data_IF_495195980935
#
_entry.id   IF_495195980935
#
_cell.length_a   1.000
_cell.length_b   1.000
_cell.length_c   1.000
_cell.angle_alpha   90.00
_cell.angle_beta   90.00
_cell.angle_gamma   90.00
#
_symmetry.space_group_name_H-M   'P 1'
#
loop_
_entity.id
_entity.type
_entity.pdbx_description
1 polymer ?
#
# COMPACT_ATOMS: atom_id res chain seq x y z
N UNK A 1 -6.64 -17.03 -9.31
CA UNK A 1 -6.70 -15.86 -8.61
C UNK A 1 -6.88 -14.75 -9.48
N UNK A 2 -7.62 -13.22 -9.14
CA UNK A 2 -7.78 -11.98 -9.46
C UNK A 2 -7.08 -11.43 -8.99
N UNK A 3 -6.84 -10.10 -9.82
CA UNK A 3 -5.70 -9.16 -9.61
C UNK A 3 -6.65 -7.72 -9.38
N UNK A 4 -6.55 -6.80 -8.63
CA UNK A 4 -6.60 -5.39 -8.55
C UNK A 4 -4.95 -4.37 -8.65
N UNK A 5 -4.93 -3.58 -9.42
CA UNK A 5 -4.21 -3.03 -9.45
C UNK A 5 -4.39 -1.68 -9.31
N UNK A 6 -4.43 -0.35 -8.31
CA UNK A 6 -4.34 0.69 -8.13
C UNK A 6 -3.06 1.66 -8.27
N UNK A 7 -3.28 2.71 -9.03
CA UNK A 7 -2.34 3.76 -9.11
C UNK A 7 -2.88 5.01 -9.14
N UNK A 8 -1.99 6.22 -9.05
CA UNK A 8 -2.24 7.73 -9.36
C UNK A 8 -2.62 7.87 -10.69
N UNK A 9 -0.93 6.85 -11.38
CA UNK A 9 -0.48 7.33 -12.63
C UNK A 9 -1.73 6.06 -13.54
N UNK A 10 -2.25 6.63 -14.70
CA UNK A 10 -2.70 6.33 -15.81
C UNK A 10 -1.67 5.26 -16.50
N UNK A 11 -0.81 5.90 -16.56
CA UNK A 11 0.45 5.81 -17.14
C UNK A 11 1.26 4.48 -16.69
N UNK A 12 0.93 4.48 -15.50
CA UNK A 12 1.68 3.19 -14.49
C UNK A 12 0.24 2.02 -14.91
N UNK A 13 -0.63 2.27 -14.79
CA UNK A 13 -1.57 1.39 -14.66
C UNK A 13 -1.67 0.39 -16.46
N UNK A 14 -1.38 1.27 -17.70
CA UNK A 14 -1.04 0.99 -18.24
C UNK A 14 -0.13 0.02 -18.79
N UNK A 15 1.23 0.69 -18.15
CA UNK A 15 1.97 -0.24 -18.59
C UNK A 15 2.04 -1.86 -17.58
N UNK A 16 1.27 -1.27 -15.99
CA UNK A 16 1.18 -2.53 -15.47
C UNK A 16 0.34 -3.44 -16.43
N UNK A 17 -0.50 -3.04 -16.99
CA UNK A 17 -1.78 -4.04 -17.81
C UNK A 17 -0.62 -4.94 -18.88
N UNK A 18 -0.15 -4.17 -19.68
CA UNK A 18 0.89 -4.66 -20.70
C UNK A 18 1.71 -5.86 -20.23
N UNK A 19 2.42 -5.22 -19.28
CA UNK A 19 3.42 -6.28 -18.40
C UNK A 19 2.53 -7.56 -17.78
N UNK A 20 1.14 -7.43 -17.52
CA UNK A 20 0.17 -8.39 -16.64
C UNK A 20 0.62 -9.55 -18.35
N UNK A 21 -0.13 -8.90 -19.54
CA UNK A 21 -0.85 -9.87 -20.71
C UNK A 21 0.85 -10.15 -20.80
N UNK A 22 1.86 -9.73 -21.10
CA UNK A 22 2.98 -10.18 -21.75
C UNK A 22 3.75 -11.54 -20.41
N UNK A 23 3.24 -11.59 -19.27
CA UNK A 23 3.49 -12.85 -18.45
C UNK A 23 2.15 -14.04 -18.50
N UNK A 24 1.60 -13.54 -19.36
CA UNK A 24 0.51 -14.58 -19.70
C UNK A 24 -0.53 -14.25 -18.93
N UNK A 25 -0.95 -13.52 -18.01
CA UNK A 25 -1.91 -13.55 -17.14
C UNK A 25 -3.59 -12.98 -18.30
N UNK A 26 -4.10 -13.76 -18.05
CA UNK A 26 -5.68 -13.59 -19.35
C UNK A 26 -5.99 -12.26 -18.49
N UNK A 27 -6.70 -11.43 -19.34
CA UNK A 27 -6.96 -9.90 -19.13
C UNK A 27 -8.84 -9.95 -18.31
N UNK A 28 -8.67 -11.18 -17.94
CA UNK A 28 -10.14 -11.19 -17.23
C UNK A 28 -9.90 -11.50 -15.42
N UNK A 29 -8.68 -12.07 -15.66
CA UNK A 29 -8.21 -11.86 -14.34
C UNK A 29 -7.18 -10.74 -13.41
N UNK A 30 -7.76 -9.80 -14.34
CA UNK A 30 -7.12 -8.57 -13.81
C UNK A 30 -7.87 -7.16 -14.04
N UNK A 31 -8.15 -6.32 -12.90
CA UNK A 31 -8.65 -5.24 -13.11
C UNK A 31 -8.06 -3.98 -12.60
N UNK A 32 -8.01 -2.50 -13.29
CA UNK A 32 -7.03 -1.90 -12.69
C UNK A 32 -8.17 -0.15 -12.34
N UNK A 33 -7.58 -0.10 -11.05
CA UNK A 33 -8.39 1.52 -10.76
C UNK A 33 -7.63 2.53 -10.97
N UNK A 34 -7.46 3.73 -10.91
CA UNK A 34 -7.40 5.22 -11.06
C UNK A 34 -7.76 5.54 -9.69
N UNK A 35 -6.99 5.78 -8.65
CA UNK A 35 -7.60 6.58 -7.48
C UNK A 35 -8.22 8.05 -7.54
N UNK A 36 -9.23 8.46 -7.20
CA UNK A 36 -9.18 7.95 -6.07
C UNK A 36 -10.33 7.06 -6.21
N UNK A 37 -10.41 5.62 -5.12
CA UNK A 37 -11.81 4.72 -5.32
C UNK A 37 -11.76 4.50 -3.94
N UNK A 38 -13.07 3.78 -3.49
CA UNK A 38 -13.11 3.06 -2.65
C UNK A 38 -12.44 1.48 -2.18
N UNK A 39 -12.06 0.96 -1.32
CA UNK A 39 -11.37 -0.05 -1.86
C UNK A 39 -12.28 -1.65 -1.64
N UNK A 40 -12.87 -1.34 -0.47
CA UNK A 40 -14.47 -2.39 -0.27
C UNK A 40 -14.73 -2.63 -1.83
N UNK A 41 -14.80 -1.77 -3.16
CA UNK A 41 -15.04 -1.84 -4.36
C UNK A 41 -14.70 -3.05 -4.83
N UNK A 42 -13.09 -2.91 -4.30
CA UNK A 42 -12.65 -4.49 -4.79
C UNK A 42 -12.53 -5.49 -4.82
N UNK A 43 -13.43 -5.84 -3.22
CA UNK A 43 -13.52 -7.09 -2.54
C UNK A 43 -12.44 -8.12 -2.75
N UNK A 44 -11.24 -7.66 -2.24
CA UNK A 44 -9.88 -8.23 -2.12
C UNK A 44 -10.27 -8.94 -0.65
N UNK A 45 -9.36 -10.03 -0.47
CA UNK A 45 -9.24 -11.35 0.27
C UNK A 45 -7.54 -10.86 0.77
N UNK A 46 -6.63 -9.67 0.19
CA UNK A 46 -5.68 -8.93 0.49
C UNK A 46 -4.84 -8.04 -0.32
N UNK A 47 -4.80 -7.29 0.45
CA UNK A 47 -4.10 -5.83 0.35
C UNK A 47 -2.57 -5.85 0.58
N UNK A 48 -2.23 -5.24 -0.83
CA UNK A 48 -0.65 -5.10 -0.75
C UNK A 48 -0.34 -3.06 -1.09
N UNK A 49 0.13 -2.40 -0.06
CA UNK A 49 1.04 -1.34 -0.97
C UNK A 49 2.53 -1.43 -0.38
N UNK A 50 3.35 -1.32 -1.17
CA UNK A 50 4.51 -1.61 -1.03
C UNK A 50 5.36 -0.49 -1.73
N UNK A 51 6.66 0.22 -1.32
CA UNK A 51 7.03 1.47 -1.45
C UNK A 51 6.13 2.47 -1.56
N UNK A 52 5.07 2.76 -2.00
CA UNK A 52 3.56 3.61 -2.02
C UNK A 52 3.57 4.71 -0.87
N UNK A 53 3.48 4.04 0.49
CA UNK A 53 2.91 5.20 1.17
C UNK A 53 4.14 6.19 1.92
N UNK A 54 5.55 6.18 1.51
CA UNK A 54 6.87 7.38 1.15
C UNK A 54 6.32 8.20 0.26
N UNK A 55 5.58 8.21 -0.51
CA UNK A 55 5.12 9.14 -1.30
C UNK A 55 3.89 10.24 -1.45
N UNK A 56 3.42 9.72 0.22
CA UNK A 56 2.18 10.35 0.02
C UNK A 56 2.49 12.03 0.83
N UNK A 57 2.35 13.33 0.01
CA UNK A 57 2.35 14.40 0.25
C UNK A 57 2.14 15.11 1.27
N UNK A 58 0.62 14.51 2.34
CA UNK A 58 0.70 15.07 3.10
C UNK A 58 -0.25 14.01 5.14
N UNK A 59 -0.26 14.48 5.95
CA UNK A 59 -1.21 14.06 6.45
C UNK A 59 -2.59 13.26 6.31
N UNK A 60 -3.33 14.24 5.33
CA UNK A 60 -4.65 14.37 5.37
C UNK A 60 -4.66 12.82 4.26
N UNK A 61 -3.68 13.06 3.12
CA UNK A 61 -4.22 11.56 2.21
C UNK A 61 -3.71 10.84 3.13
N UNK A 62 -2.71 10.76 3.80
CA UNK A 62 -2.78 9.61 4.71
C UNK A 62 -3.86 9.33 5.41
N UNK A 63 -4.21 9.70 6.19
CA UNK A 63 -5.75 9.53 6.76
C UNK A 63 -6.89 9.10 6.17
N UNK A 64 -7.26 9.90 5.13
CA UNK A 64 -7.64 9.80 3.94
C UNK A 64 -7.48 7.98 3.35
N UNK A 65 -6.26 7.91 2.68
CA UNK A 65 -5.44 5.97 2.41
C UNK A 65 -6.31 5.54 3.57
N UNK A 66 -5.88 5.34 4.71
CA UNK A 66 -5.82 4.20 5.59
C UNK A 66 -7.34 3.96 6.53
N UNK A 67 -8.08 5.17 6.32
CA UNK A 67 -9.36 5.33 6.41
C UNK A 67 -10.01 4.73 5.48
N UNK A 68 -10.25 4.69 3.97
CA UNK A 68 -10.52 3.95 2.95
C UNK A 68 -10.20 2.26 3.19
N UNK A 69 -9.33 2.08 3.70
CA UNK A 69 -8.44 0.76 4.09
C UNK A 69 -9.05 0.11 5.37
N UNK A 70 -9.47 0.72 6.47
CA UNK A 70 -9.96 0.25 7.32
C UNK A 70 -11.36 0.07 7.53
N UNK A 71 -12.08 0.66 6.40
CA UNK A 71 -13.54 0.60 6.45
C UNK A 71 -13.20 -0.81 5.46
N UNK A 72 -12.75 -1.04 4.49
CA UNK A 72 -12.58 -2.02 3.27
C UNK A 72 -12.91 -3.31 3.58
N UNK A 73 -12.36 -3.26 5.20
CA UNK A 73 -12.32 -4.85 6.40
C UNK A 73 -11.62 -6.05 4.95
N UNK A 74 -11.01 -5.81 4.46
CA UNK A 74 -9.99 -6.75 4.00
C UNK A 74 -9.29 -7.28 4.64
N UNK A 75 -9.38 -9.05 4.75
CA UNK A 75 -8.35 -9.37 5.76
C UNK A 75 -7.17 -9.22 6.00
N UNK A 76 -6.52 -9.35 5.29
CA UNK A 76 -5.22 -9.39 5.13
C UNK A 76 -4.30 -8.24 4.49
N UNK A 77 -4.26 -7.18 5.37
CA UNK A 77 -2.99 -5.86 4.74
C UNK A 77 -1.46 -6.04 5.12
N UNK A 78 -0.96 -5.91 3.79
CA UNK A 78 0.43 -5.93 3.85
C UNK A 78 0.44 -4.40 3.66
N UNK A 79 1.34 -3.25 4.39
CA UNK A 79 1.94 -2.37 3.87
C UNK A 79 3.75 -2.62 4.86
N UNK A 80 4.52 -1.74 3.26
CA UNK A 80 5.68 -1.08 3.71
C UNK A 80 5.79 0.22 4.23
N UNK A 81 5.57 0.75 5.15
CA UNK A 81 6.13 1.69 5.70
C UNK A 81 7.59 1.95 6.11
N UNK A 82 7.98 3.19 6.50
CA UNK A 82 9.11 3.97 7.18
C UNK A 82 9.03 4.12 8.29
N UNK A 83 9.79 3.94 9.11
CA UNK A 83 10.02 4.16 10.22
C UNK A 83 10.55 5.71 10.52
N UNK A 84 10.16 6.70 11.44
CA UNK A 84 10.13 7.51 11.76
C UNK A 84 11.60 7.92 12.66
N UNK A 85 12.17 9.02 12.22
CA UNK A 85 13.41 9.13 12.56
C UNK A 85 13.61 9.16 14.30
N UNK A 86 12.67 9.44 15.28
CA UNK A 86 12.43 8.99 16.36
C UNK A 86 10.93 8.20 16.95
N UNK A 87 11.29 7.27 18.02
CA UNK A 87 10.26 6.68 18.20
C UNK A 87 8.89 6.97 18.64
N UNK A 88 9.14 8.23 19.41
CA UNK A 88 7.85 9.35 19.85
C UNK A 88 7.22 10.00 18.80
N UNK A 89 7.84 10.49 17.27
CA UNK A 89 7.07 10.68 16.80
C UNK A 89 6.48 9.79 15.30
N UNK A 90 5.08 10.21 16.05
CA UNK A 90 4.15 8.92 15.22
C UNK A 90 4.06 9.25 13.89
N UNK A 91 4.01 10.57 13.43
CA UNK A 91 4.63 10.78 11.70
C UNK A 91 5.12 11.54 11.62
N UNK A 92 5.66 11.87 9.74
CA UNK A 92 6.35 12.78 9.91
C UNK A 92 6.48 12.74 8.32
N UNK A 93 6.72 14.37 7.33
CA UNK A 93 6.26 14.62 6.09
C UNK A 93 7.53 14.86 6.15
N UNK A 94 8.61 14.65 4.77
CA UNK A 94 9.77 15.66 4.23
C UNK A 94 9.08 16.09 2.51
N UNK A 95 9.08 17.23 2.63
CA UNK A 95 8.22 17.74 1.52
C UNK A 95 9.47 18.09 0.13
N UNK A 96 10.92 18.25 0.77
CA UNK A 96 11.84 18.43 -0.03
C UNK A 96 12.68 16.95 -0.58
N UNK A 97 12.07 15.96 -0.02
CA UNK A 97 12.23 14.50 -0.43
C UNK A 97 11.09 13.46 -0.99
N UNK A 98 10.20 14.69 -1.67
CA UNK A 98 8.92 13.84 -1.79
C UNK A 98 9.04 12.01 -2.57
N UNK A 99 10.30 11.60 -2.52
CA UNK A 99 10.54 9.77 -2.68
C UNK A 99 10.56 9.62 -1.75
N UNK A 100 10.45 10.37 -0.72
CA UNK A 100 11.24 9.54 1.07
C UNK A 100 10.13 10.49 1.80
N UNK A 101 9.20 10.51 1.95
CA UNK A 101 8.55 11.71 2.20
C UNK A 101 7.89 11.32 3.65
N UNK A 102 6.89 10.40 3.49
CA UNK A 102 6.15 10.46 4.44
C UNK A 102 6.66 9.11 5.40
N UNK A 103 6.99 9.16 6.50
CA UNK A 103 6.97 8.28 7.39
C UNK A 103 6.07 7.78 8.79
N UNK A 104 5.86 6.64 9.40
CA UNK A 104 4.62 6.29 10.10
C UNK A 104 5.59 5.09 11.26
N UNK A 105 5.57 5.64 12.32
CA UNK A 105 5.57 4.99 13.76
C UNK A 105 4.55 3.75 13.55
N UNK A 106 5.17 2.91 14.08
CA UNK A 106 4.36 1.02 13.95
C UNK A 106 2.90 1.59 15.13
N UNK A 107 3.45 2.72 15.83
CA UNK A 107 2.06 3.16 16.95
C UNK A 107 1.13 3.83 16.15
N UNK A 108 1.52 4.62 15.37
CA UNK A 108 0.74 5.67 14.44
C UNK A 108 -0.19 4.85 13.28
N UNK A 109 0.87 3.38 12.79
CA UNK A 109 -0.37 2.72 11.78
C UNK A 109 -1.61 2.02 12.55
N UNK A 110 -1.16 1.71 13.69
CA UNK A 110 -2.16 0.83 14.68
C UNK A 110 -3.34 1.37 15.03
N UNK A 111 -2.97 3.33 15.18
CA UNK A 111 -3.89 3.99 15.29
C UNK A 111 -5.05 4.28 14.03
N UNK A 112 -4.17 4.52 12.78
CA UNK A 112 -4.53 4.38 11.71
C UNK A 112 -5.75 3.29 11.38
N UNK A 113 -5.18 1.92 12.03
CA UNK A 113 -6.18 0.78 11.76
C UNK A 113 -6.87 0.18 12.66
N UNK A 114 -7.22 0.65 13.07
CA UNK A 114 -7.84 0.02 14.65
C UNK A 114 -8.55 -1.46 14.48
N UNK A 115 -9.12 -1.16 13.27
CA UNK A 115 -9.96 -3.13 13.39
C UNK A 115 -8.53 -4.02 12.45
N UNK A 116 -7.75 -3.56 13.24
CA UNK A 116 -6.62 -4.95 12.60
C UNK A 116 -5.49 -4.79 13.44
N UNK A 117 -4.88 -6.14 13.85
CA UNK A 117 -3.52 -6.44 14.82
C UNK A 117 -2.55 -5.83 14.06
N UNK A 118 -1.61 -4.62 13.69
CA UNK A 118 -1.02 -4.52 13.61
C UNK A 118 0.37 -5.08 14.01
N UNK A 119 1.10 -5.94 13.15
CA UNK A 119 1.92 -6.37 13.35
C UNK A 119 3.33 -6.02 12.48
N UNK A 120 4.61 -5.86 13.07
CA UNK A 120 6.00 -5.18 12.59
C UNK A 120 6.49 -6.72 11.74
N UNK A 121 6.80 -6.82 10.75
CA UNK A 121 7.56 -7.70 10.57
C UNK A 121 8.83 -7.45 9.74
N UNK A 122 10.02 -7.96 10.32
CA UNK A 122 11.26 -7.60 10.10
C UNK A 122 11.95 -9.00 9.55
N UNK A 123 11.87 -8.99 8.14
CA UNK A 123 12.17 -10.71 7.45
C UNK A 123 13.61 -10.45 7.56
N UNK A 124 14.48 -11.60 7.87
CA UNK A 124 15.96 -11.49 8.10
C UNK A 124 16.77 -11.36 6.53
N UNK A 125 17.32 -10.42 6.54
CA UNK A 125 18.17 -9.54 5.37
C UNK A 125 18.56 -10.46 4.08
N UNK A 126 18.02 -11.51 3.64
CA UNK A 126 18.67 -12.16 2.46
C UNK A 126 17.36 -12.57 1.63
N UNK A 127 15.96 -12.76 2.09
CA UNK A 127 14.72 -12.68 1.19
C UNK A 127 14.20 -11.29 0.95
N UNK A 128 14.27 -11.37 -0.11
CA UNK A 128 12.96 -9.91 -0.62
C UNK A 128 11.44 -10.33 -0.40
N UNK A 129 10.56 -9.58 -0.48
CA UNK A 129 8.91 -9.25 -0.15
C UNK A 129 8.54 -10.78 -1.34
N UNK A 130 9.22 -10.32 -2.60
CA UNK A 130 8.98 -10.94 -3.69
C UNK A 130 8.86 -12.28 -3.50
N UNK A 131 9.58 -13.13 -3.16
CA UNK A 131 10.02 -14.19 -2.83
C UNK A 131 8.46 -15.34 -1.75
N UNK A 132 7.83 -14.73 -0.95
CA UNK A 132 7.20 -15.34 -0.54
C UNK A 132 5.64 -14.95 -0.98
N UNK A 133 5.25 -14.23 -1.76
CA UNK A 133 3.91 -14.29 -2.79
C UNK A 133 3.52 -14.92 -3.79
N UNK A 134 4.43 -15.63 -4.50
CA UNK A 134 4.17 -16.28 -5.37
C UNK A 134 5.21 -18.21 -4.75
#
# INVERSE_FOLDING_TARGET
RRYVAVDISQASLNATRTTLIKAGIARSRFKTYLIPMEFSEAHADCFFSLATIQHFPDHAFVTDFFSKLDRSAIPLVYLQTRATIAPNIPETHDPVKAAMATRLSLARVQQLLPHYCVVEYTAPRRVTFYQHIL
#
